data_IF_719190407278
#
_entry.id   IF_719190407278
#
_cell.length_a   1.000
_cell.length_b   1.000
_cell.length_c   1.000
_cell.angle_alpha   90.00
_cell.angle_beta   90.00
_cell.angle_gamma   90.00
#
_symmetry.space_group_name_H-M   'P 1'
#
loop_
_entity.id
_entity.type
_entity.pdbx_description
1 polymer ?
#
# COMPACT_ATOMS: atom_id res chain seq x y z
N UNK A 1 -29.65 31.86 23.32
CA UNK A 1 -28.66 32.33 23.84
C UNK A 1 -27.61 30.91 24.14
N UNK A 2 -28.00 30.85 25.86
CA UNK A 2 -27.34 29.44 26.53
C UNK A 2 -27.46 28.20 25.94
N UNK A 3 -27.53 28.12 24.75
CA UNK A 3 -27.25 26.57 23.91
C UNK A 3 -25.67 26.67 23.56
N UNK A 4 -25.54 27.92 22.70
CA UNK A 4 -24.05 28.37 22.26
C UNK A 4 -22.99 28.62 23.33
N UNK A 5 -23.19 28.86 24.73
CA UNK A 5 -22.49 29.01 25.69
C UNK A 5 -22.58 27.38 26.18
N UNK A 6 -22.97 26.95 26.36
CA UNK A 6 -23.12 25.37 26.63
C UNK A 6 -22.45 24.21 26.03
N UNK A 7 -22.29 24.84 25.09
CA UNK A 7 -21.44 24.11 23.50
C UNK A 7 -20.08 24.52 23.63
N UNK A 8 -19.89 25.93 24.09
CA UNK A 8 -18.49 26.45 24.34
C UNK A 8 -17.72 26.06 25.29
N UNK A 9 -18.36 25.60 26.32
CA UNK A 9 -18.31 25.55 27.56
C UNK A 9 -17.34 23.91 27.26
N UNK A 10 -18.65 22.83 27.09
CA UNK A 10 -18.20 21.45 26.83
C UNK A 10 -17.34 21.36 25.95
N UNK A 11 -16.92 22.15 25.40
CA UNK A 11 -15.97 22.32 24.14
C UNK A 11 -14.10 22.51 24.72
N UNK A 12 -14.51 23.27 25.53
CA UNK A 12 -13.13 23.91 26.61
C UNK A 12 -13.16 23.14 27.64
N UNK A 13 -14.00 22.37 28.16
CA UNK A 13 -13.83 21.02 29.18
C UNK A 13 -13.49 20.12 28.54
N UNK A 14 -13.93 19.91 27.42
CA UNK A 14 -13.21 18.56 26.95
C UNK A 14 -11.80 18.83 26.35
N UNK A 15 -11.33 20.09 25.83
CA UNK A 15 -9.90 20.36 26.00
C UNK A 15 -9.16 20.34 26.93
N UNK A 16 -9.41 20.99 27.88
CA UNK A 16 -9.12 20.57 29.23
C UNK A 16 -8.58 19.24 29.71
N UNK A 17 -9.93 18.38 29.80
CA UNK A 17 -9.98 17.20 30.15
C UNK A 17 -9.04 16.10 28.98
N UNK A 18 -9.14 16.51 28.22
CA UNK A 18 -8.05 15.60 27.42
C UNK A 18 -6.75 15.85 27.52
N UNK A 19 -6.19 16.93 27.92
CA UNK A 19 -4.84 17.45 28.18
C UNK A 19 -4.38 17.99 27.15
N UNK A 20 -5.33 18.74 25.90
CA UNK A 20 -4.55 19.11 24.58
C UNK A 20 -4.26 21.02 25.37
N UNK A 21 -4.87 21.79 26.63
CA UNK A 21 -4.21 22.77 26.47
C UNK A 21 -2.75 22.52 27.31
N UNK A 22 -3.24 21.19 27.96
CA UNK A 22 -1.79 21.46 28.81
C UNK A 22 -0.65 20.89 27.99
N UNK A 23 -0.64 20.12 27.18
CA UNK A 23 0.44 19.26 25.94
C UNK A 23 0.75 20.50 25.25
N UNK A 24 0.12 21.52 24.47
CA UNK A 24 0.22 23.10 24.28
C UNK A 24 1.02 24.09 24.63
N UNK A 25 0.39 23.70 25.81
CA UNK A 25 0.90 25.24 26.90
C UNK A 25 2.74 24.53 27.02
N UNK A 26 2.77 23.32 27.20
CA UNK A 26 4.71 22.91 26.94
C UNK A 26 5.28 22.79 26.19
N UNK A 27 4.66 22.65 24.97
CA UNK A 27 5.18 23.05 23.59
C UNK A 27 5.53 24.61 23.75
N UNK A 28 4.64 25.56 23.98
CA UNK A 28 4.92 27.29 24.30
C UNK A 28 5.99 27.17 24.96
N UNK A 29 5.97 26.68 26.03
CA UNK A 29 7.02 26.97 27.16
C UNK A 29 8.18 26.67 26.48
N UNK A 30 8.45 25.08 26.19
CA UNK A 30 9.53 24.62 25.53
C UNK A 30 9.85 25.33 24.29
N UNK A 31 9.59 26.30 23.55
CA UNK A 31 9.50 26.86 22.28
C UNK A 31 9.83 28.56 22.86
N UNK A 32 9.14 28.66 24.07
CA UNK A 32 10.28 30.16 24.81
C UNK A 32 11.59 30.05 25.52
N UNK A 33 11.62 29.12 25.43
CA UNK A 33 12.88 28.45 26.70
C UNK A 33 13.78 27.76 25.58
N UNK A 34 13.66 27.78 24.45
CA UNK A 34 14.71 27.49 23.66
C UNK A 34 16.01 29.40 23.44
N UNK A 35 17.09 28.78 23.58
CA UNK A 35 18.14 29.62 23.47
C UNK A 35 18.12 30.44 21.61
N UNK A 36 18.08 29.35 21.04
CA UNK A 36 18.51 29.65 19.28
C UNK A 36 16.80 29.53 18.93
N UNK A 37 16.12 30.75 18.51
CA UNK A 37 14.82 30.68 17.88
C UNK A 37 14.96 29.48 16.81
N UNK A 38 14.09 28.34 16.38
CA UNK A 38 13.72 27.32 15.51
C UNK A 38 13.80 27.97 13.86
N UNK A 39 13.99 28.03 13.42
CA UNK A 39 14.23 28.50 11.57
C UNK A 39 12.35 28.67 11.06
N UNK A 40 11.77 27.55 11.71
CA UNK A 40 10.53 27.81 11.39
C UNK A 40 10.00 27.05 13.21
N UNK A 41 9.01 27.96 13.63
CA UNK A 41 8.24 27.49 15.52
C UNK A 41 7.17 26.77 14.83
N UNK A 42 6.78 26.49 13.33
CA UNK A 42 5.85 25.51 13.24
C UNK A 42 6.19 24.43 13.07
N UNK A 43 7.39 23.83 12.20
CA UNK A 43 8.24 23.02 12.73
C UNK A 43 8.12 22.20 13.87
N UNK A 44 8.54 23.04 14.60
CA UNK A 44 9.23 22.98 16.50
C UNK A 44 7.54 22.46 16.89
N UNK A 45 6.88 23.08 16.70
CA UNK A 45 5.45 22.57 17.63
C UNK A 45 5.09 21.28 16.68
N UNK A 46 4.70 21.16 15.35
CA UNK A 46 4.56 19.73 14.46
C UNK A 46 5.18 18.56 15.28
N UNK A 47 6.92 19.02 14.87
CA UNK A 47 7.73 17.65 15.93
C UNK A 47 7.44 17.54 17.35
N UNK A 48 7.05 18.61 18.36
CA UNK A 48 7.05 18.26 19.42
C UNK A 48 5.42 17.75 19.93
N UNK A 49 4.79 17.99 19.03
CA UNK A 49 3.30 17.29 19.50
C UNK A 49 3.24 15.95 18.39
N UNK A 50 4.51 15.46 18.31
CA UNK A 50 4.33 14.04 17.35
C UNK A 50 4.16 13.88 15.79
N UNK A 51 3.90 14.92 15.32
CA UNK A 51 3.96 14.93 14.03
C UNK A 51 5.19 14.71 13.09
N UNK A 52 4.94 14.05 12.12
CA UNK A 52 6.62 13.60 11.64
C UNK A 52 7.08 15.15 10.55
N UNK A 53 8.31 15.59 10.34
CA UNK A 53 8.92 16.23 10.05
C UNK A 53 8.75 15.84 8.60
N UNK A 54 8.89 17.23 7.69
CA UNK A 54 8.94 17.03 6.41
C UNK A 54 9.95 16.13 5.54
N UNK A 55 10.86 15.83 5.91
CA UNK A 55 12.33 15.05 5.84
C UNK A 55 12.13 13.59 6.24
N UNK A 56 11.25 13.48 7.46
CA UNK A 56 10.54 11.97 7.47
C UNK A 56 9.53 11.61 6.68
N UNK A 57 8.61 12.33 5.97
CA UNK A 57 7.62 12.10 5.06
C UNK A 57 8.02 11.82 4.26
N UNK A 58 8.73 12.62 3.83
CA UNK A 58 9.27 12.55 2.06
C UNK A 58 10.48 11.10 2.43
N UNK A 59 11.05 11.04 2.97
CA UNK A 59 11.92 9.50 3.23
C UNK A 59 11.07 8.23 3.09
N UNK A 60 9.96 8.52 4.20
CA UNK A 60 9.22 7.10 4.29
C UNK A 60 8.43 7.16 3.16
N UNK A 61 7.85 8.05 2.56
CA UNK A 61 7.43 7.91 0.82
C UNK A 61 8.62 7.58 -0.67
N UNK A 62 9.45 7.52 -0.08
CA UNK A 62 10.37 7.05 -1.26
C UNK A 62 10.66 5.77 -0.77
N UNK A 63 11.19 5.45 0.07
CA UNK A 63 11.16 4.19 0.85
C UNK A 63 9.89 2.95 0.16
N UNK A 64 8.51 3.93 0.39
CA UNK A 64 7.81 3.26 0.27
C UNK A 64 7.37 2.84 -1.64
N UNK A 65 7.76 4.21 -2.33
CA UNK A 65 7.89 3.83 -3.46
C UNK A 65 8.75 2.77 -4.26
N UNK A 66 9.92 2.88 -3.22
CA UNK A 66 11.56 1.87 -3.51
C UNK A 66 11.16 -0.01 -3.44
N UNK A 67 10.11 -0.14 -2.41
CA UNK A 67 9.68 -0.94 -2.01
C UNK A 67 8.82 -1.50 -2.75
N UNK A 68 7.70 -0.61 -3.52
CA UNK A 68 6.68 -1.65 -4.51
C UNK A 68 7.43 -1.62 -5.63
N UNK A 69 8.57 -1.28 -6.23
CA UNK A 69 9.30 -1.19 -7.15
C UNK A 69 9.87 -2.44 -7.01
N UNK A 70 10.31 -2.89 -6.04
CA UNK A 70 10.96 -4.28 -6.07
C UNK A 70 9.80 -5.24 -5.58
N UNK A 71 8.90 -5.12 -5.30
CA UNK A 71 7.54 -5.71 -4.86
C UNK A 71 7.62 -6.51 -6.88
N UNK A 72 7.35 -5.38 -7.24
CA UNK A 72 6.32 -5.73 -8.60
C UNK A 72 7.22 -6.20 -9.55
N UNK A 73 8.75 -6.16 -9.61
CA UNK A 73 9.86 -6.78 -10.16
C UNK A 73 9.97 -8.61 -9.88
N UNK A 74 10.31 -8.21 -8.20
CA UNK A 74 9.45 -9.80 -8.21
C UNK A 74 8.55 -10.25 -8.02
N UNK A 75 7.36 -9.78 -8.50
CA UNK A 75 6.39 -10.47 -8.46
C UNK A 75 6.40 -10.92 -10.57
N UNK A 76 7.07 -9.81 -11.14
CA UNK A 76 6.99 -10.16 -12.61
C UNK A 76 8.28 -11.62 -12.94
N UNK A 77 9.56 -11.55 -11.68
CA UNK A 77 10.60 -12.61 -11.96
C UNK A 77 9.81 -14.09 -11.55
N UNK A 78 8.92 -13.93 -10.31
CA UNK A 78 8.01 -14.56 -10.19
C UNK A 78 7.15 -15.25 -11.25
N UNK A 79 5.94 -14.81 -11.64
CA UNK A 79 5.21 -15.12 -13.00
C UNK A 79 6.19 -15.54 -14.04
N UNK A 80 7.41 -15.04 -14.37
CA UNK A 80 8.11 -15.74 -15.68
C UNK A 80 8.19 -17.18 -15.16
N UNK A 81 9.00 -17.16 -14.39
CA UNK A 81 9.77 -18.52 -13.50
C UNK A 81 8.49 -19.49 -13.47
N UNK A 82 7.72 -19.24 -12.94
CA UNK A 82 6.51 -19.90 -13.39
C UNK A 82 5.71 -20.46 -14.40
N UNK A 83 5.67 -19.67 -15.53
CA UNK A 83 5.25 -19.66 -17.01
C UNK A 83 6.44 -20.74 -17.66
N UNK A 84 7.71 -20.61 -17.04
CA UNK A 84 9.26 -21.34 -17.69
C UNK A 84 8.38 -22.94 -16.97
N UNK A 85 8.22 -23.12 -15.91
CA UNK A 85 8.04 -24.17 -15.01
C UNK A 85 7.14 -25.03 -15.51
N UNK A 86 5.91 -24.23 -15.72
CA UNK A 86 5.02 -24.80 -16.49
C UNK A 86 4.84 -25.60 -18.15
N UNK A 87 6.02 -24.68 -18.93
CA UNK A 87 6.45 -24.90 -20.24
C UNK A 87 7.23 -25.93 -20.43
N UNK A 88 8.52 -26.20 -19.47
CA UNK A 88 9.17 -27.09 -19.35
C UNK A 88 8.52 -28.38 -18.85
N UNK A 89 7.51 -28.40 -17.64
CA UNK A 89 7.05 -30.36 -17.25
C UNK A 89 5.91 -29.81 -18.31
N UNK A 90 5.36 -29.26 -19.48
CA UNK A 90 4.13 -29.69 -20.62
C UNK A 90 5.61 -30.08 -21.99
N UNK A 91 6.45 -29.79 -21.27
CA UNK A 91 7.18 -30.19 -22.80
C UNK A 91 8.07 -31.36 -22.51
N UNK A 92 8.35 -31.86 -20.92
CA UNK A 92 8.87 -33.27 -20.68
C UNK A 92 7.60 -34.52 -21.11
N UNK A 93 6.74 -33.96 -21.41
CA UNK A 93 5.34 -34.87 -21.01
C UNK A 93 5.38 -36.06 -22.22
N UNK A 94 6.34 -35.30 -23.59
CA UNK A 94 6.07 -35.49 -24.76
C UNK A 94 7.05 -36.46 -25.70
N UNK A 95 7.94 -36.71 -24.50
CA UNK A 95 8.97 -37.62 -25.09
C UNK A 95 9.85 -38.72 -23.88
N UNK A 96 8.83 -39.48 -23.81
CA UNK A 96 9.23 -41.05 -23.26
C UNK A 96 8.43 -42.08 -23.59
N UNK A 97 8.10 -42.73 -24.28
CA UNK A 97 7.52 -43.99 -25.22
C UNK A 97 8.20 -44.41 -25.78
N UNK A 98 8.73 -45.67 -26.43
CA UNK A 98 8.43 -46.87 -25.00
C UNK A 98 10.25 -47.42 -25.12
N UNK A 99 9.78 -48.50 -24.12
CA UNK A 99 10.89 -49.71 -23.79
C UNK A 99 12.18 -49.01 -23.16
N UNK A 100 12.90 -50.44 -21.96
CA UNK A 100 12.44 -51.08 -21.26
C UNK A 100 12.82 -51.44 -19.93
N UNK A 101 12.12 -52.64 -19.11
CA UNK A 101 12.82 -53.45 -17.70
C UNK A 101 12.41 -52.93 -16.31
N UNK A 102 11.85 -53.37 -15.70
CA UNK A 102 11.66 -53.56 -14.12
C UNK A 102 13.20 -53.08 -13.59
N UNK A 103 13.35 -52.60 -12.40
CA UNK A 103 13.56 -53.03 -11.37
C UNK A 103 13.44 -51.40 -10.49
N UNK A 104 12.91 -52.04 -8.98
CA UNK A 104 13.43 -50.71 -8.08
C UNK A 104 12.33 -49.72 -7.82
N UNK A 105 11.12 -49.85 -7.69
CA UNK A 105 9.98 -49.20 -7.09
C UNK A 105 10.66 -49.37 -5.74
N UNK A 106 11.25 -48.83 -4.46
CA UNK A 106 11.33 -48.44 -3.62
C UNK A 106 12.33 -47.52 -3.23
N UNK A 107 12.02 -46.77 -1.97
CA UNK A 107 12.33 -46.06 -0.70
C UNK A 107 12.90 -44.29 -1.77
N UNK A 108 12.39 -43.85 -1.85
CA UNK A 108 12.13 -42.26 -1.93
C UNK A 108 11.02 -41.36 -1.48
N UNK A 109 9.78 -41.74 -0.91
CA UNK A 109 8.02 -41.41 -0.07
C UNK A 109 7.98 -41.39 1.39
N UNK A 110 8.97 -40.98 1.92
CA UNK A 110 9.05 -41.16 3.66
C UNK A 110 9.76 -39.90 4.35
N UNK A 111 9.83 -39.01 3.53
CA UNK A 111 10.40 -37.36 3.99
C UNK A 111 10.27 -36.37 3.33
N UNK A 112 8.77 -36.00 3.79
CA UNK A 112 7.83 -34.85 2.91
C UNK A 112 6.40 -34.45 3.45
N UNK A 113 6.35 -34.70 5.07
CA UNK A 113 5.30 -34.14 5.75
C UNK A 113 5.59 -33.49 6.78
N UNK A 114 4.90 -32.61 6.82
CA UNK A 114 5.29 -31.62 8.11
C UNK A 114 6.25 -30.20 7.31
N UNK A 115 4.96 -29.53 6.52
CA UNK A 115 4.99 -28.07 6.55
C UNK A 115 3.46 -27.75 6.42
N UNK A 116 2.90 -27.49 7.67
CA UNK A 116 1.65 -26.89 7.49
C UNK A 116 1.48 -25.50 7.48
N UNK A 117 1.77 -24.55 6.44
CA UNK A 117 1.91 -22.77 6.75
C UNK A 117 0.03 -22.51 7.46
N UNK A 118 -0.25 -22.09 8.42
CA UNK A 118 -1.74 -21.15 8.75
C UNK A 118 -1.49 -19.73 7.70
N UNK A 119 -1.73 -19.69 6.56
CA UNK A 119 -1.91 -18.31 5.86
C UNK A 119 -2.67 -18.31 5.02
N UNK A 120 -3.79 -18.92 4.77
CA UNK A 120 -4.90 -18.75 3.61
C UNK A 120 -4.92 -17.16 4.07
N UNK A 121 -4.31 -16.47 2.44
CA UNK A 121 -5.05 -15.29 1.97
C UNK A 121 -5.75 -15.32 0.46
N UNK A 122 -6.96 -15.30 0.90
CA UNK A 122 -7.98 -15.69 0.31
C UNK A 122 -8.01 -14.15 -1.47
N UNK A 123 -7.40 -14.72 -2.00
CA UNK A 123 -7.07 -13.98 -3.22
C UNK A 123 -8.45 -14.19 -4.01
N UNK A 124 -9.99 -13.74 -3.58
CA UNK A 124 -11.09 -13.08 -4.17
C UNK A 124 -11.11 -12.41 -5.66
N UNK A 125 -10.70 -12.90 -6.34
CA UNK A 125 -10.86 -13.14 -7.83
C UNK A 125 -11.07 -11.66 -8.45
N UNK A 126 -10.23 -11.37 -9.44
CA UNK A 126 -10.11 -10.31 -10.25
C UNK A 126 -11.84 -10.10 -11.16
N UNK A 127 -12.22 -9.11 -11.34
CA UNK A 127 -12.95 -9.25 -12.75
C UNK A 127 -11.58 -7.96 -13.49
N UNK A 128 -10.95 -7.95 -14.75
CA UNK A 128 -10.37 -7.68 -15.67
C UNK A 128 -11.00 -7.30 -17.07
N UNK A 129 -12.31 -6.42 -16.38
CA UNK A 129 -12.89 -6.21 -18.43
C UNK A 129 -12.14 -5.31 -19.08
N UNK A 130 -11.47 -6.33 -19.73
CA UNK A 130 -10.77 -5.65 -21.19
C UNK A 130 -12.10 -5.76 -22.26
N UNK A 131 -12.63 -4.25 -23.06
CA UNK A 131 -13.61 -4.16 -23.70
C UNK A 131 -13.17 -2.62 -24.42
N UNK A 132 -12.25 -2.74 -25.31
CA UNK A 132 -12.13 -1.44 -25.99
C UNK A 132 -12.93 -1.25 -27.33
N UNK A 133 -13.43 -0.04 -27.77
CA UNK A 133 -13.23 0.62 -29.23
C UNK A 133 -12.20 1.84 -29.23
N UNK A 134 -11.94 1.34 -30.69
CA UNK A 134 -11.07 3.06 -31.45
C UNK A 134 -12.00 3.59 -32.28
N UNK A 135 -12.35 4.77 -32.12
CA UNK A 135 -12.33 6.10 -33.36
C UNK A 135 -13.69 6.51 -32.78
N UNK A 136 -14.20 7.82 -33.01
CA UNK A 136 -14.92 8.32 -33.05
C UNK A 136 -14.88 10.36 -33.01
N UNK A 137 -14.56 10.82 -33.67
CA UNK A 137 -14.07 12.09 -34.49
C UNK A 137 -15.37 12.83 -34.97
N UNK A 138 -16.76 12.96 -34.04
CA UNK A 138 -17.86 13.67 -34.85
C UNK A 138 -17.65 15.04 -35.00
N UNK A 139 -17.55 15.50 -35.31
CA UNK A 139 -18.35 17.52 -35.86
C UNK A 139 -19.67 17.36 -35.85
N UNK A 140 -20.49 18.49 -34.73
CA UNK A 140 -21.91 18.56 -34.79
C UNK A 140 -21.63 20.13 -35.06
N UNK A 141 -21.64 20.08 -36.47
CA UNK A 141 -22.10 21.31 -37.63
C UNK A 141 -23.77 21.09 -37.89
N UNK A 142 -24.56 21.98 -37.78
CA UNK A 142 -25.78 22.17 -38.21
C UNK A 142 -26.78 22.59 -36.85
N UNK A 143 -27.59 24.15 -36.78
CA UNK A 143 -28.06 24.12 -38.13
C UNK A 143 -28.02 25.87 -37.62
N UNK A 144 -27.68 27.20 -38.80
CA UNK A 144 -28.38 28.46 -38.95
C UNK A 144 -29.92 28.44 -38.48
N UNK A 145 -30.47 29.07 -37.82
CA UNK A 145 -31.69 29.95 -37.53
C UNK A 145 -31.77 31.19 -38.00
N UNK A 146 -32.52 31.22 -39.21
CA UNK A 146 -32.99 32.40 -39.75
C UNK A 146 -34.47 32.37 -39.77
N UNK A 147 -34.91 33.42 -38.32
CA UNK A 147 -36.10 34.44 -38.90
C UNK A 147 -35.92 35.12 -37.69
#
# INVERSE_FOLDING_TARGET
>A
MMEKEAKREAFRKYLESSGVVDALTKVLVALYEQNSKPSSAVEFVQQKLGGPTVAEYEKLKAEMSDLQAKYNDLLATHQETCKQLEQLKNSSAVTTSEETIEDNTHQLMHSREKYDAPYSFDLQSTDTSMGGLLHGHENKCTKETRN
#
